data_IF_045329456709
#
_entry.id   IF_045329456709
#
_cell.length_a   1.000
_cell.length_b   1.000
_cell.length_c   1.000
_cell.angle_alpha   90.00
_cell.angle_beta   90.00
_cell.angle_gamma   90.00
#
_symmetry.space_group_name_H-M   'P 1'
#
loop_
_entity.id
_entity.type
_entity.pdbx_description
1 polymer ?
#
# COMPACT_ATOMS: atom_id res chain seq x y z
N UNK A 1 3.63 8.37 -5.92
CA UNK A 1 3.17 8.11 -4.44
C UNK A 1 3.03 9.56 -3.16
N UNK A 2 1.49 9.89 -2.74
CA UNK A 2 1.83 10.63 -1.99
C UNK A 2 2.73 10.85 -0.78
N UNK A 3 3.61 11.94 -0.13
CA UNK A 3 4.18 11.94 0.63
C UNK A 3 4.03 12.61 1.60
N UNK A 4 3.68 11.88 2.99
CA UNK A 4 3.43 12.65 4.28
C UNK A 4 4.58 12.69 5.24
N UNK A 5 4.79 14.18 5.40
CA UNK A 5 5.63 14.55 6.58
C UNK A 5 4.62 14.86 7.80
N UNK A 6 5.38 13.79 8.81
CA UNK A 6 4.95 13.99 10.11
C UNK A 6 5.31 14.76 11.16
N UNK A 7 3.89 16.00 11.63
CA UNK A 7 4.32 16.78 12.54
C UNK A 7 4.90 16.62 13.76
N UNK A 8 5.79 17.44 13.78
CA UNK A 8 6.46 17.08 15.83
C UNK A 8 5.16 17.76 17.09
N UNK A 9 5.62 16.61 17.81
CA UNK A 9 4.38 16.89 19.00
C UNK A 9 3.66 18.75 19.39
N UNK A 10 5.07 19.49 19.76
CA UNK A 10 4.64 20.87 20.18
C UNK A 10 3.63 21.31 18.72
N UNK A 11 4.02 20.97 17.66
CA UNK A 11 3.50 21.70 16.41
C UNK A 11 1.90 21.26 16.56
N UNK A 12 1.89 19.80 16.42
CA UNK A 12 0.15 19.31 15.93
C UNK A 12 -0.30 19.49 16.69
N UNK A 13 -0.16 20.31 18.43
CA UNK A 13 -0.91 20.19 19.35
C UNK A 13 -2.20 21.41 19.47
N UNK A 14 -1.16 22.15 18.74
CA UNK A 14 -2.20 23.65 17.55
C UNK A 14 -2.65 23.57 16.64
N UNK A 15 -2.57 22.03 15.90
CA UNK A 15 -3.30 21.98 14.83
C UNK A 15 -4.79 22.43 14.88
N UNK A 16 -5.70 22.97 14.07
CA UNK A 16 -7.23 22.77 13.96
C UNK A 16 -7.43 21.20 13.50
N UNK A 17 -8.75 21.17 13.54
CA UNK A 17 -9.41 19.40 13.12
C UNK A 17 -8.79 18.93 11.48
N UNK A 18 -9.04 20.47 11.13
CA UNK A 18 -8.92 20.07 9.59
C UNK A 18 -7.47 20.06 9.33
N UNK A 19 -6.24 20.10 9.62
CA UNK A 19 -5.18 20.26 9.92
C UNK A 19 -4.71 19.02 10.65
N UNK A 20 -5.21 18.63 11.22
CA UNK A 20 -4.95 17.05 11.90
C UNK A 20 -5.71 16.10 11.49
N UNK A 21 -6.46 16.25 10.36
CA UNK A 21 -6.69 14.93 9.34
C UNK A 21 -5.86 14.89 8.04
N UNK A 22 -5.51 16.49 7.69
CA UNK A 22 -4.83 16.57 6.77
C UNK A 22 -3.10 16.05 7.11
N UNK A 23 -2.94 16.07 8.01
CA UNK A 23 -1.47 15.35 8.57
C UNK A 23 -1.39 14.01 9.02
N UNK A 24 -2.30 13.31 9.59
CA UNK A 24 -2.74 11.87 9.94
C UNK A 24 -3.52 11.05 9.25
N UNK A 25 -4.69 11.68 8.43
CA UNK A 25 -5.67 10.64 8.18
C UNK A 25 -5.50 10.60 6.40
N UNK A 26 -5.56 9.18 6.44
CA UNK A 26 -5.17 8.84 4.86
C UNK A 26 -6.81 8.87 4.32
N UNK A 27 -7.61 9.47 3.42
CA UNK A 27 -8.17 9.70 2.77
C UNK A 27 -8.27 8.67 1.55
N UNK A 28 -9.65 8.45 1.12
CA UNK A 28 -9.43 7.70 -0.23
C UNK A 28 -8.48 6.02 -0.59
N UNK A 29 -8.15 6.05 0.38
CA UNK A 29 -7.28 4.41 0.07
C UNK A 29 -7.91 3.29 -0.55
N UNK A 30 -8.82 3.09 -0.69
CA UNK A 30 -9.71 2.53 -1.16
C UNK A 30 -10.88 2.11 -2.26
N UNK A 31 -10.03 3.20 -3.33
CA UNK A 31 -10.07 3.53 -4.51
C UNK A 31 -10.10 2.25 -5.68
N UNK A 32 -11.30 1.84 -6.12
CA UNK A 32 -11.75 0.81 -7.47
C UNK A 32 -10.77 0.79 -8.52
N UNK A 33 -9.94 -0.09 -8.78
CA UNK A 33 -9.14 -0.20 -10.18
C UNK A 33 -7.69 0.73 -9.81
N UNK A 34 -7.33 0.66 -8.40
CA UNK A 34 -6.06 1.39 -8.40
C UNK A 34 -5.44 0.80 -7.04
N UNK A 35 -4.01 1.34 -7.20
CA UNK A 35 -3.25 0.92 -5.64
C UNK A 35 -3.19 2.48 -5.37
N UNK A 36 -3.63 2.72 -4.12
CA UNK A 36 -3.40 4.10 -3.57
C UNK A 36 -2.28 3.73 -2.44
N UNK A 37 -1.04 4.47 -2.50
CA UNK A 37 0.13 4.22 -1.38
C UNK A 37 0.24 5.69 -1.25
N UNK A 38 0.51 5.87 0.20
CA UNK A 38 1.19 7.02 1.10
C UNK A 38 2.62 7.01 1.48
N UNK A 39 3.64 7.29 1.18
CA UNK A 39 4.59 6.97 1.66
C UNK A 39 5.29 7.94 2.91
N UNK A 40 5.03 7.46 4.01
CA UNK A 40 5.23 7.95 5.53
C UNK A 40 6.98 8.52 5.64
N UNK A 41 7.28 9.51 5.89
CA UNK A 41 8.35 9.82 6.06
C UNK A 41 9.14 9.11 7.36
N UNK A 42 8.17 9.58 8.44
CA UNK A 42 8.82 8.72 9.96
C UNK A 42 8.58 7.37 9.12
N UNK A 43 10.04 6.83 9.79
CA UNK A 43 10.39 5.21 9.37
C UNK A 43 10.44 4.91 7.84
N UNK A 44 10.09 5.52 6.99
CA UNK A 44 9.50 5.29 5.45
C UNK A 44 9.02 4.72 5.15
N UNK A 45 7.71 3.78 6.08
CA UNK A 45 7.04 3.17 5.85
C UNK A 45 5.85 3.43 4.42
N UNK A 46 5.33 2.17 3.61
CA UNK A 46 4.02 2.64 2.61
C UNK A 46 3.47 2.21 3.25
N UNK A 47 1.98 2.70 3.36
CA UNK A 47 0.93 2.44 3.83
C UNK A 47 -0.22 2.54 2.66
N UNK A 48 -1.18 1.45 2.54
CA UNK A 48 -2.07 1.80 0.94
C UNK A 48 -2.59 0.66 1.28
N UNK A 49 -3.63 0.42 -0.27
CA UNK A 49 -4.91 -0.49 -0.30
C UNK A 49 -4.49 -0.75 -2.16
N UNK A 50 -4.46 -1.79 -2.43
CA UNK A 50 -5.11 -2.16 -3.85
C UNK A 50 -6.72 -2.92 -3.92
N UNK A 51 -7.33 -2.28 -4.77
CA UNK A 51 -8.93 -3.10 -5.35
C UNK A 51 -8.57 -3.25 -6.62
N UNK A 52 -8.35 -3.92 -6.52
CA UNK A 52 -8.19 -4.78 -8.23
C UNK A 52 -10.15 -5.56 -8.61
N UNK A 53 -10.81 -4.67 -9.25
CA UNK A 53 -12.04 -5.07 -9.51
C UNK A 53 -11.88 -5.79 -11.14
N UNK A 54 -11.48 -4.83 -12.06
CA UNK A 54 -11.66 -5.07 -13.33
C UNK A 54 -10.36 -5.94 -14.21
N UNK A 55 -9.30 -5.84 -13.30
CA UNK A 55 -8.11 -6.19 -13.75
C UNK A 55 -7.00 -6.24 -12.66
N UNK A 56 -5.67 -7.13 -13.00
CA UNK A 56 -5.31 -7.19 -11.97
C UNK A 56 -4.05 -5.75 -11.82
N UNK A 57 -3.79 -5.45 -10.78
CA UNK A 57 -3.02 -4.26 -10.84
C UNK A 57 -1.64 -4.77 -9.93
N UNK A 58 -0.44 -4.49 -10.96
CA UNK A 58 0.56 -4.33 -10.34
C UNK A 58 1.26 -3.27 -9.47
N UNK A 59 2.14 -4.02 -8.54
CA UNK A 59 2.49 -2.88 -7.40
C UNK A 59 3.70 -2.98 -8.30
N UNK A 60 3.73 -1.00 -8.48
CA UNK A 60 5.07 -0.42 -9.01
C UNK A 60 6.05 0.19 -8.22
N UNK A 61 7.05 0.00 -8.38
CA UNK A 61 8.07 0.76 -7.17
C UNK A 61 7.93 2.63 -8.19
N UNK A 62 8.54 3.43 -6.99
CA UNK A 62 8.46 4.94 -7.29
C UNK A 62 10.18 5.07 -7.14
N UNK A 63 10.94 5.45 -8.45
CA UNK A 63 11.76 6.13 -8.55
C UNK A 63 12.67 7.17 -7.74
N UNK A 64 11.53 8.25 -7.49
CA UNK A 64 11.52 9.03 -6.43
C UNK A 64 11.19 9.04 -4.72
N UNK A 65 10.67 8.08 -4.57
CA UNK A 65 10.33 8.06 -2.83
C UNK A 65 11.39 6.91 -2.73
N UNK A 66 11.88 5.66 -3.47
CA UNK A 66 12.00 4.54 -3.27
C UNK A 66 13.55 4.08 -3.51
N UNK A 67 14.25 5.09 -4.73
CA UNK A 67 15.33 4.60 -5.54
C UNK A 67 15.39 2.93 -5.47
N UNK A 68 14.37 2.61 -6.28
CA UNK A 68 14.65 1.14 -6.80
C UNK A 68 13.90 0.90 -7.97
N UNK A 69 14.29 -0.65 -8.35
CA UNK A 69 13.79 -0.97 -10.13
C UNK A 69 12.42 -1.91 -9.33
N UNK A 70 12.25 -2.41 -8.25
CA UNK A 70 11.01 -2.80 -7.91
C UNK A 70 10.68 -2.73 -6.60
N UNK A 71 9.57 -2.64 -6.18
CA UNK A 71 8.75 -2.73 -4.78
C UNK A 71 9.61 -2.81 -3.45
N UNK A 72 9.85 -4.90 -3.95
CA UNK A 72 10.70 -5.05 -2.93
C UNK A 72 11.65 -5.32 -2.69
N UNK A 73 12.53 -4.48 -3.95
CA UNK A 73 14.12 -4.74 -3.76
C UNK A 73 15.02 -4.87 -2.76
N UNK A 74 14.14 -3.32 -1.80
CA UNK A 74 14.94 -3.62 -0.48
C UNK A 74 14.00 -3.57 0.49
N UNK A 75 13.23 -3.98 0.67
CA UNK A 75 11.61 -3.70 1.26
C UNK A 75 10.74 -5.54 1.53
N UNK A 76 9.98 -5.43 2.25
CA UNK A 76 9.03 -6.40 2.48
C UNK A 76 7.86 -5.80 2.75
N UNK A 77 6.50 -6.34 2.54
CA UNK A 77 5.29 -5.83 2.74
C UNK A 77 4.20 -6.69 3.02
N UNK A 78 3.83 -6.47 4.19
CA UNK A 78 2.31 -7.81 4.45
C UNK A 78 1.25 -6.92 3.79
N UNK A 79 0.31 -7.88 3.45
CA UNK A 79 -0.86 -7.55 2.90
C UNK A 79 -1.84 -8.61 3.19
N UNK A 80 -3.22 -7.63 3.84
CA UNK A 80 -4.09 -8.27 4.77
C UNK A 80 -5.33 -8.25 3.98
N UNK A 81 -6.23 -8.96 3.40
CA UNK A 81 -7.16 -9.26 2.77
C UNK A 81 -8.08 -8.38 3.44
N UNK A 82 -9.22 -7.23 3.32
CA UNK A 82 -10.34 -6.52 4.15
C UNK A 82 -11.70 -7.41 3.44
N UNK A 83 -11.59 -7.60 2.18
CA UNK A 83 -12.89 -7.49 0.98
C UNK A 83 -13.05 -8.98 0.72
N UNK A 84 -13.68 -9.10 -0.56
CA UNK A 84 -14.06 -10.19 -0.89
C UNK A 84 -12.65 -11.41 -1.16
N UNK A 85 -13.00 -12.76 -1.43
CA UNK A 85 -11.36 -13.60 -2.10
C UNK A 85 -10.84 -12.99 -3.14
N UNK A 86 -9.33 -12.31 -3.06
CA UNK A 86 -8.54 -12.36 -4.09
C UNK A 86 -7.51 -13.25 -4.15
N UNK A 87 -6.58 -13.21 -4.91
CA UNK A 87 -5.39 -13.34 -5.40
C UNK A 87 -4.20 -12.92 -5.71
N UNK A 88 -3.02 -12.82 -4.51
CA UNK A 88 -2.00 -12.51 -4.96
C UNK A 88 -0.93 -13.21 -5.41
N UNK A 89 -0.12 -12.92 -6.75
CA UNK A 89 0.44 -13.71 -7.89
C UNK A 89 1.75 -12.82 -7.04
N UNK A 90 2.70 -13.70 -7.14
CA UNK A 90 3.97 -13.07 -6.51
C UNK A 90 5.35 -13.93 -7.44
N UNK A 91 5.94 -13.40 -8.36
CA UNK A 91 7.08 -14.20 -9.14
C UNK A 91 6.53 -15.10 -9.79
N UNK A 92 5.23 -14.68 -10.47
CA UNK A 92 4.64 -16.15 -11.00
C UNK A 92 3.72 -16.93 -10.25
N UNK A 93 3.93 -17.18 -8.94
CA UNK A 93 3.29 -18.14 -7.77
C UNK A 93 1.54 -17.48 -7.12
N UNK A 94 1.02 -17.82 -7.16
CA UNK A 94 -0.66 -17.59 -6.97
C UNK A 94 -1.00 -18.05 -5.25
N UNK A 95 -0.92 -16.96 -4.59
CA UNK A 95 -1.77 -16.96 -3.51
C UNK A 95 -2.50 -16.56 -3.33
N UNK A 96 -3.84 -17.36 -3.02
CA UNK A 96 -5.29 -17.20 -2.62
C UNK A 96 -5.26 -16.60 -1.32
N UNK A 97 -6.39 -15.68 -1.04
CA UNK A 97 -6.64 -14.97 0.16
C UNK A 97 -7.98 -14.87 0.39
N UNK A 98 -8.71 -15.66 1.21
CA UNK A 98 -10.05 -15.15 1.75
C UNK A 98 -9.97 -13.97 2.49
N UNK A 99 -11.06 -13.31 3.18
CA UNK A 99 -11.33 -12.11 4.21
C UNK A 99 -10.31 -12.40 5.48
N UNK A 100 -9.43 -11.18 6.22
CA UNK A 100 -8.87 -11.64 6.96
C UNK A 100 -7.68 -12.35 6.87
N UNK A 101 -7.31 -12.52 5.90
CA UNK A 101 -6.35 -13.83 5.73
C UNK A 101 -5.05 -12.69 5.35
N UNK A 102 -4.11 -12.97 5.54
CA UNK A 102 -2.46 -12.21 5.28
C UNK A 102 -1.75 -13.04 4.58
N UNK A 103 -0.61 -12.42 3.89
CA UNK A 103 0.31 -12.97 2.59
C UNK A 103 1.48 -12.03 3.52
N UNK A 104 2.71 -12.23 3.68
CA UNK A 104 3.53 -11.59 3.77
C UNK A 104 4.84 -11.69 2.75
N UNK A 105 5.62 -10.92 1.86
CA UNK A 105 6.20 -11.04 0.99
C UNK A 105 7.46 -10.27 1.66
N UNK A 106 8.35 -10.96 1.41
CA UNK A 106 9.73 -10.97 1.81
C UNK A 106 10.62 -10.15 0.34
N UNK A 107 11.86 -9.19 1.21
CA UNK A 107 12.62 -9.05 0.12
C UNK A 107 13.17 -9.32 -1.01
N UNK A 108 13.18 -9.26 -2.26
CA UNK A 108 13.77 -9.52 -3.48
C UNK A 108 12.79 -9.89 -4.66
N UNK A 109 11.44 -10.29 -4.04
CA UNK A 109 10.55 -10.42 -4.97
C UNK A 109 10.15 -9.17 -6.44
N UNK A 110 9.63 -9.07 -7.27
CA UNK A 110 10.01 -8.42 -8.02
C UNK A 110 8.96 -8.44 -8.89
N UNK A 111 7.77 -8.78 -9.08
CA UNK A 111 6.51 -8.78 -9.73
C UNK A 111 5.46 -9.52 -8.76
N UNK A 112 4.55 -8.24 -8.15
CA UNK A 112 3.26 -8.20 -7.12
C UNK A 112 2.70 -8.12 -7.87
N UNK A 113 0.90 -9.07 -8.29
CA UNK A 113 0.12 -8.58 -8.86
C UNK A 113 -1.13 -8.80 -8.07
N UNK A 114 -1.84 -8.03 -7.78
CA UNK A 114 -3.75 -8.19 -7.18
C UNK A 114 -4.72 -7.98 -7.87
N UNK A 115 -5.58 -9.44 -7.62
CA UNK A 115 -6.84 -9.44 -8.01
C UNK A 115 -7.57 -10.08 -7.50
N UNK A 116 -9.33 -9.48 -7.94
CA UNK A 116 -10.11 -10.15 -7.55
C UNK A 116 -10.27 -11.68 -8.02
N UNK A 117 -11.16 -12.38 -7.19
CA UNK A 117 -11.43 -13.83 -7.74
C UNK A 117 -13.50 -13.86 -8.44
N UNK A 118 -13.80 -12.79 -7.97
CA UNK A 118 -15.00 -12.31 -8.24
C UNK A 118 -15.47 -10.70 -7.78
N UNK A 119 -15.56 -9.91 -8.95
CA UNK A 119 -14.96 -8.44 -8.77
C UNK A 119 -15.86 -7.54 -8.50
#
# INVERSE_FOLDING_TARGET
METRFLPNQPGSARFTTDELRSAFVLENLFEKNKISLTYIETDRAIVGSAVATDKPLKLESSKKEMAADYFCERREVGVINIGMPGVITVDGKEFVLGNRELLYIGRGSKEIFFSSKDP
#
